data_IF_363911803796
#
_entry.id   IF_363911803796
#
_cell.length_a   1.000
_cell.length_b   1.000
_cell.length_c   1.000
_cell.angle_alpha   90.00
_cell.angle_beta   90.00
_cell.angle_gamma   90.00
#
_symmetry.space_group_name_H-M   'P 1'
#
loop_
_entity.id
_entity.type
_entity.pdbx_description
1 polymer ?
#
# COMPACT_ATOMS: atom_id res chain seq x y z
N UNK A 1 3.94 -10.12 -3.57
CA UNK A 1 3.26 -9.06 -2.59
C UNK A 1 1.50 -9.03 -2.38
N UNK A 2 1.02 -8.78 -1.38
CA UNK A 2 -0.62 -8.83 -1.04
C UNK A 2 -0.61 -7.35 -0.42
N UNK A 3 -1.78 -6.51 -0.78
CA UNK A 3 -2.36 -5.70 0.02
C UNK A 3 -3.42 -5.80 0.08
N UNK A 4 -3.97 -6.01 1.90
CA UNK A 4 -5.70 -6.33 1.99
C UNK A 4 -6.37 -5.35 1.94
N UNK A 5 -7.11 -4.96 1.49
CA UNK A 5 -8.42 -4.19 0.88
C UNK A 5 -9.47 -4.30 1.58
N UNK A 6 -9.15 -2.90 2.54
CA UNK A 6 -10.54 -2.96 3.60
C UNK A 6 -11.49 -1.72 3.14
N UNK A 7 -12.66 -1.89 2.77
CA UNK A 7 -13.77 -1.14 1.99
C UNK A 7 -14.31 -0.62 2.75
N UNK A 8 -14.64 -0.73 4.31
CA UNK A 8 -15.70 -0.71 5.36
C UNK A 8 -14.95 -0.38 6.90
N UNK A 9 -15.13 0.35 7.19
CA UNK A 9 -14.69 0.59 8.84
C UNK A 9 -15.11 -1.02 9.49
N UNK A 10 -16.11 -1.47 9.26
CA UNK A 10 -16.49 -2.89 10.27
C UNK A 10 -15.85 -3.77 9.66
N UNK A 11 -14.93 -3.84 8.25
CA UNK A 11 -13.83 -5.15 8.67
C UNK A 11 -12.67 -4.77 9.47
N UNK A 12 -12.48 -3.80 9.99
CA UNK A 12 -11.08 -3.33 10.93
C UNK A 12 -11.31 -4.70 12.13
N UNK A 13 -11.85 -4.84 12.67
CA UNK A 13 -12.38 -5.43 13.96
C UNK A 13 -11.59 -7.39 13.19
N UNK A 14 -11.91 -7.29 12.11
CA UNK A 14 -11.94 -9.22 11.57
C UNK A 14 -10.95 -9.04 10.73
N UNK A 15 -9.50 -8.39 11.14
CA UNK A 15 -8.62 -8.43 9.85
C UNK A 15 -7.40 -9.33 10.77
N UNK A 16 -6.74 -9.82 9.95
CA UNK A 16 -5.90 -11.03 10.43
C UNK A 16 -4.83 -9.62 10.70
N UNK A 17 -4.34 -9.87 12.80
CA UNK A 17 -3.47 -9.36 13.47
C UNK A 17 -2.05 -9.29 12.48
N UNK A 18 -1.58 -10.13 11.45
CA UNK A 18 -0.12 -10.59 11.23
C UNK A 18 -0.50 -9.65 9.47
N UNK A 19 -1.08 -8.88 9.25
CA UNK A 19 -1.42 -7.93 8.06
C UNK A 19 -0.06 -6.95 7.90
N UNK A 20 0.49 -7.10 7.22
CA UNK A 20 1.81 -6.22 6.75
C UNK A 20 1.01 -4.96 5.77
N UNK A 21 0.60 -5.15 5.23
CA UNK A 21 0.08 -3.75 4.11
C UNK A 21 -0.87 -4.25 3.86
N UNK A 22 -2.06 -2.93 4.06
CA UNK A 22 -3.64 -2.25 3.65
C UNK A 22 -3.64 -1.25 2.88
N UNK A 23 -5.04 -1.83 2.08
CA UNK A 23 -5.41 -0.72 1.45
C UNK A 23 -6.60 -0.24 1.83
N UNK A 24 -6.86 0.95 2.08
CA UNK A 24 -8.20 1.23 3.06
C UNK A 24 -8.79 2.34 1.78
N UNK A 25 -10.01 1.72 1.26
CA UNK A 25 -10.62 1.79 0.25
C UNK A 25 -11.62 2.99 0.40
N UNK A 26 -11.91 3.31 1.43
CA UNK A 26 -13.04 4.05 2.24
C UNK A 26 -12.52 5.46 2.29
N UNK A 27 -12.86 6.74 2.79
CA UNK A 27 -12.24 7.89 3.72
C UNK A 27 -12.15 7.43 5.21
N UNK A 28 -11.32 7.18 5.88
CA UNK A 28 -11.00 6.57 6.97
C UNK A 28 -10.85 7.87 7.70
N UNK A 29 -11.51 7.52 8.94
CA UNK A 29 -11.22 8.85 10.16
C UNK A 29 -9.81 8.38 10.91
N UNK A 30 -9.03 9.30 11.42
CA UNK A 30 -8.18 9.24 12.12
C UNK A 30 -8.46 7.99 13.27
N UNK A 31 -9.68 8.22 14.07
CA UNK A 31 -10.18 6.90 14.99
C UNK A 31 -10.01 5.31 14.17
N UNK A 32 -10.44 5.49 12.56
CA UNK A 32 -10.03 4.29 11.85
C UNK A 32 -8.79 4.00 11.98
N UNK A 33 -7.02 4.71 11.28
CA UNK A 33 -6.19 4.28 11.75
C UNK A 33 -5.79 3.99 13.05
N UNK A 34 -6.31 4.42 13.94
CA UNK A 34 -5.85 4.13 15.26
C UNK A 34 -6.28 2.76 15.26
N UNK A 35 -7.78 2.48 15.02
CA UNK A 35 -7.92 0.95 15.24
C UNK A 35 -7.91 -0.13 14.61
N UNK A 36 -7.09 0.26 13.38
CA UNK A 36 -6.09 -0.59 12.48
C UNK A 36 -4.79 -1.10 12.58
N UNK A 37 -3.74 0.08 13.12
CA UNK A 37 -2.78 -0.23 14.24
C UNK A 37 -3.07 -0.95 15.19
N UNK A 38 -4.18 -0.77 16.23
CA UNK A 38 -3.68 -1.52 17.02
C UNK A 38 -4.61 -3.38 16.87
N UNK A 39 -5.49 -3.03 15.22
CA UNK A 39 -5.61 -4.30 15.21
C UNK A 39 -4.66 -5.16 14.33
N UNK A 40 -3.57 -4.62 13.80
CA UNK A 40 -2.67 -4.91 12.71
C UNK A 40 -1.14 -4.38 13.38
N UNK A 41 -0.49 -4.95 14.52
CA UNK A 41 0.53 -4.63 15.11
C UNK A 41 1.96 -4.88 14.24
N UNK A 42 2.04 -5.46 13.58
CA UNK A 42 2.86 -5.57 12.33
C UNK A 42 2.89 -5.14 11.27
N UNK A 43 1.74 -4.07 11.13
CA UNK A 43 1.81 -3.17 9.60
C UNK A 43 2.85 -2.18 9.65
N UNK A 44 3.42 -1.88 8.35
CA UNK A 44 4.36 -1.51 7.72
C UNK A 44 3.98 -0.75 6.70
N UNK A 45 2.27 -0.89 6.10
CA UNK A 45 2.07 0.28 4.74
C UNK A 45 1.07 0.38 4.87
N UNK A 46 0.43 1.39 4.58
CA UNK A 46 -0.72 1.61 4.11
C UNK A 46 -1.08 2.41 2.98
N UNK A 47 -1.75 2.14 2.03
CA UNK A 47 -2.08 2.74 0.74
C UNK A 47 -3.54 3.39 0.90
N UNK A 48 -3.91 4.40 0.48
CA UNK A 48 -5.25 5.17 0.08
C UNK A 48 -5.05 5.64 -1.32
N UNK A 49 -6.24 6.25 -1.35
CA UNK A 49 -6.81 6.64 -3.12
C UNK A 49 -6.30 7.97 -2.74
N UNK A 50 -5.76 8.43 -3.96
CA UNK A 50 -4.65 9.93 -3.61
C UNK A 50 -5.75 10.94 -3.12
N UNK A 51 -6.98 11.03 -3.79
CA UNK A 51 -8.17 11.93 -3.11
C UNK A 51 -8.20 11.93 -1.15
N UNK A 52 -7.90 10.57 -1.41
CA UNK A 52 -8.12 10.82 0.74
C UNK A 52 -7.02 10.90 1.33
N UNK A 53 -6.06 11.03 0.35
CA UNK A 53 -4.46 11.17 1.30
C UNK A 53 -4.34 12.30 1.02
N UNK A 54 -5.41 13.34 0.37
CA UNK A 54 -4.87 14.93 0.59
C UNK A 54 -5.76 15.43 1.39
N UNK A 55 -7.01 14.91 1.79
CA UNK A 55 -8.01 15.15 3.16
C UNK A 55 -7.46 15.06 4.33
N UNK A 56 -6.59 13.78 4.41
CA UNK A 56 -6.03 12.91 5.66
C UNK A 56 -5.07 14.19 6.87
N UNK A 57 -5.52 14.38 7.94
CA UNK A 57 -5.08 15.02 8.82
C UNK A 57 -3.61 15.16 9.16
N UNK A 58 -2.43 16.20 8.96
CA UNK A 58 -1.31 16.59 9.09
C UNK A 58 -0.88 15.43 10.85
N UNK A 59 -1.78 15.30 11.27
CA UNK A 59 -1.61 14.61 12.79
C UNK A 59 -1.32 13.08 12.29
N UNK A 60 -2.20 12.36 11.95
CA UNK A 60 -2.48 11.01 11.48
C UNK A 60 -1.33 10.89 10.94
N UNK A 61 -0.83 11.82 9.67
CA UNK A 61 0.49 11.78 8.81
C UNK A 61 1.73 11.48 9.69
N UNK A 62 1.68 12.35 10.68
CA UNK A 62 3.17 12.05 11.68
C UNK A 62 2.88 11.45 12.38
N UNK A 63 2.24 10.55 13.09
CA UNK A 63 1.93 9.45 13.53
C UNK A 63 2.35 8.34 13.35
N UNK A 64 1.54 8.00 11.68
CA UNK A 64 1.96 7.06 10.99
C UNK A 64 3.38 6.97 10.91
N UNK A 65 3.94 7.43 10.74
CA UNK A 65 5.08 8.31 10.24
C UNK A 65 6.30 7.54 11.52
N UNK A 66 5.77 8.56 12.71
CA UNK A 66 6.23 7.93 13.88
C UNK A 66 6.25 6.70 14.32
N UNK A 67 4.97 5.91 13.99
CA UNK A 67 5.00 4.50 14.43
C UNK A 67 6.14 3.24 13.25
N UNK A 68 6.43 4.22 12.57
CA UNK A 68 7.82 3.45 11.29
C UNK A 68 6.72 2.84 9.87
N UNK A 69 4.93 3.49 9.74
CA UNK A 69 3.80 3.05 8.55
C UNK A 69 4.17 4.18 7.72
N UNK A 70 4.74 3.10 6.32
CA UNK A 70 4.81 4.54 5.67
C UNK A 70 3.34 4.15 4.49
N UNK A 71 3.00 5.38 4.44
CA UNK A 71 1.82 6.02 3.81
C UNK A 71 1.81 6.28 2.28
N UNK A 72 1.18 5.68 1.23
CA UNK A 72 0.89 5.69 -0.04
C UNK A 72 -0.32 6.19 -0.39
N UNK A 73 0.22 6.64 -1.56
CA UNK A 73 -1.17 6.98 -2.42
C UNK A 73 -0.92 6.26 -3.53
N UNK A 74 -2.58 5.51 -4.14
CA UNK A 74 -2.55 4.87 -5.16
C UNK A 74 -3.98 3.96 -5.06
N UNK A 75 -4.51 3.46 -6.33
CA UNK A 75 -5.61 2.40 -6.22
C UNK A 75 -5.09 1.52 -6.79
N UNK A 76 -6.77 0.50 -6.36
CA UNK A 76 -6.47 -0.79 -6.63
C UNK A 76 -7.29 -1.20 -7.91
N UNK A 77 -6.80 -0.75 -9.10
CA UNK A 77 -7.25 -1.03 -10.52
C UNK A 77 -7.20 -2.03 -11.14
N UNK A 78 -8.61 -3.05 -11.37
CA UNK A 78 -8.56 -4.28 -11.85
C UNK A 78 -9.32 -5.03 -10.50
N UNK A 79 -9.32 -4.41 -9.14
CA UNK A 79 -9.26 -5.50 -8.34
C UNK A 79 -10.93 -5.39 -7.96
N UNK A 80 -11.04 -6.60 -7.38
CA UNK A 80 -13.07 -7.53 -7.18
C UNK A 80 -12.70 -7.58 -5.79
N UNK A 81 -13.23 -6.73 -4.81
CA UNK A 81 -13.55 -7.47 -3.42
C UNK A 81 -14.22 -8.47 -3.44
N UNK A 82 -15.15 -8.70 -4.22
CA UNK A 82 -16.33 -9.48 -4.48
C UNK A 82 -15.60 -10.84 -4.57
N UNK A 83 -14.45 -10.87 -5.28
CA UNK A 83 -13.93 -12.17 -5.63
C UNK A 83 -12.08 -12.53 -4.62
N UNK A 84 -11.75 -11.32 -4.09
CA UNK A 84 -10.66 -11.80 -3.39
C UNK A 84 -10.46 -10.65 -2.60
N UNK A 85 -9.84 -10.26 -1.14
CA UNK A 85 -9.76 -9.76 -0.24
C UNK A 85 -8.47 -8.84 0.09
N UNK A 86 -7.80 -10.12 -1.08
CA UNK A 86 -6.10 -9.24 -1.48
C UNK A 86 -6.47 -8.63 -2.76
N UNK A 87 -5.02 -7.29 -3.17
CA UNK A 87 -4.66 -7.02 -4.47
C UNK A 87 -3.49 -7.45 -4.25
N UNK A 88 -2.77 -8.42 -5.39
CA UNK A 88 -1.91 -9.02 -5.53
C UNK A 88 -0.93 -8.42 -6.56
N UNK A 89 0.34 -8.07 -6.08
CA UNK A 89 1.32 -7.88 -7.06
C UNK A 89 2.17 -8.88 -7.64
N UNK A 90 2.20 -9.26 -8.62
CA UNK A 90 2.68 -10.49 -9.20
C UNK A 90 3.92 -10.39 -9.28
N UNK A 91 4.68 -11.14 -8.66
CA UNK A 91 6.10 -12.05 -8.88
C UNK A 91 6.90 -11.47 -9.80
N UNK A 92 6.74 -11.59 -10.62
CA UNK A 92 6.94 -11.59 -12.17
C UNK A 92 7.35 -9.55 -12.32
N UNK A 93 6.75 -9.10 -11.79
CA UNK A 93 6.27 -7.29 -11.68
C UNK A 93 7.88 -7.15 -10.43
N UNK A 94 7.71 -7.72 -9.70
CA UNK A 94 8.42 -7.78 -8.42
C UNK A 94 9.92 -7.75 -8.85
N UNK A 95 10.23 -8.95 -9.69
CA UNK A 95 11.39 -9.27 -9.81
C UNK A 95 12.14 -8.28 -11.21
N UNK A 96 10.97 -7.52 -12.43
CA UNK A 96 11.15 -6.47 -12.95
C UNK A 96 11.52 -5.41 -12.57
N UNK A 97 10.89 -5.33 -11.65
CA UNK A 97 11.07 -3.70 -11.06
C UNK A 97 12.84 -3.78 -9.57
N UNK A 98 13.10 -5.34 -9.88
CA UNK A 98 14.45 -5.26 -9.26
C UNK A 98 15.52 -5.18 -10.20
N UNK A 99 14.94 -6.16 -11.39
CA UNK A 99 16.23 -6.13 -12.22
C UNK A 99 16.37 -4.81 -12.81
N UNK A 100 15.44 -3.85 -12.99
CA UNK A 100 16.09 -2.23 -13.23
C UNK A 100 16.54 -1.69 -12.06
N UNK A 101 15.89 -1.72 -10.57
CA UNK A 101 16.88 -0.92 -9.81
C UNK A 101 17.81 -1.47 -10.00
N UNK A 102 18.37 -3.08 -9.99
CA UNK A 102 19.83 -3.38 -9.98
C UNK A 102 21.06 -2.87 -11.04
N UNK A 103 20.50 -2.64 -12.27
CA UNK A 103 21.00 -1.88 -13.43
C UNK A 103 21.05 -0.53 -13.31
N UNK A 104 20.46 -0.03 -12.39
CA UNK A 104 21.15 1.58 -11.85
C UNK A 104 19.93 2.45 -12.25
N UNK A 105 18.65 2.12 -12.90
CA UNK A 105 17.44 3.10 -13.14
C UNK A 105 17.58 3.53 -11.29
N UNK A 106 16.70 4.89 -12.00
CA UNK A 106 16.25 5.80 -10.72
C UNK A 106 14.43 5.29 -10.42
N UNK A 107 14.60 5.13 -9.00
CA UNK A 107 13.01 5.09 -8.36
C UNK A 107 12.05 5.61 -9.54
N UNK A 108 12.30 6.74 -9.79
CA UNK A 108 11.23 7.60 -10.48
C UNK A 108 10.95 6.80 -12.45
N UNK A 109 12.26 6.32 -12.54
CA UNK A 109 12.65 5.69 -14.18
C UNK A 109 11.55 4.33 -13.90
N UNK A 110 11.86 3.37 -12.72
CA UNK A 110 11.36 2.08 -12.83
C UNK A 110 9.68 2.42 -12.70
N UNK A 111 9.13 3.54 -11.56
CA UNK A 111 7.83 3.79 -11.62
C UNK A 111 7.43 4.03 -12.85
N UNK A 112 8.11 4.71 -13.46
CA UNK A 112 7.23 5.20 -14.92
C UNK A 112 7.22 4.25 -16.11
N UNK A 113 8.45 3.48 -16.01
CA UNK A 113 8.35 1.99 -17.02
C UNK A 113 7.59 0.79 -16.80
N UNK A 114 7.12 0.93 -15.46
CA UNK A 114 6.13 -0.41 -14.70
C UNK A 114 4.96 0.27 -14.93
N UNK A 115 4.26 1.50 -14.65
CA UNK A 115 2.89 2.05 -14.71
C UNK A 115 2.67 1.48 -16.02
N UNK A 116 3.38 2.03 -17.04
CA UNK A 116 2.94 1.86 -18.31
C UNK A 116 2.74 0.43 -18.73
N UNK A 117 3.09 -0.96 -18.36
CA UNK A 117 2.76 -1.95 -17.93
C UNK A 117 1.74 -2.70 -17.10
N UNK A 118 1.51 -1.96 -16.27
CA UNK A 118 0.78 -2.46 -15.47
C UNK A 118 -0.03 -0.99 -14.62
N UNK A 119 -1.24 -1.16 -13.97
CA UNK A 119 -2.13 -0.51 -13.24
C UNK A 119 -1.58 0.08 -11.73
N UNK A 120 -0.25 -0.22 -11.31
CA UNK A 120 0.06 -0.03 -10.34
C UNK A 120 0.50 1.06 -9.96
N UNK A 121 0.05 1.92 -9.09
CA UNK A 121 0.37 3.12 -8.26
C UNK A 121 2.00 3.37 -8.26
N UNK A 122 2.57 4.66 -8.89
CA UNK A 122 3.69 5.32 -8.64
C UNK A 122 4.19 4.91 -7.42
N UNK A 123 3.40 5.13 -6.39
CA UNK A 123 4.70 5.24 -4.83
C UNK A 123 4.72 3.56 -4.54
N UNK A 124 3.78 2.78 -4.74
CA UNK A 124 4.11 1.36 -4.17
C UNK A 124 5.05 0.28 -5.33
N UNK A 125 5.28 1.50 -6.38
CA UNK A 125 6.28 0.90 -7.48
C UNK A 125 7.80 1.37 -6.84
N UNK A 126 7.48 2.51 -6.42
CA UNK A 126 8.80 3.31 -5.34
C UNK A 126 9.03 2.89 -4.10
N UNK A 127 7.96 2.32 -3.73
CA UNK A 127 8.49 1.35 -2.21
C UNK A 127 8.58 0.39 -2.67
N UNK A 128 7.98 -0.93 -3.55
CA UNK A 128 8.74 -1.69 -4.04
C UNK A 128 10.05 -1.60 -4.16
N UNK A 129 10.53 -0.98 -4.89
CA UNK A 129 12.16 -0.88 -5.27
C UNK A 129 13.07 -0.12 -4.24
N UNK A 130 12.74 0.38 -3.17
CA UNK A 130 13.45 0.80 -2.02
C UNK A 130 13.56 0.00 -0.66
N UNK A 131 12.59 -0.89 -0.65
CA UNK A 131 12.34 -1.89 0.20
C UNK A 131 13.11 -2.96 -0.56
N UNK A 132 14.00 -4.07 -0.30
CA UNK A 132 14.41 -5.10 -0.69
C UNK A 132 13.18 -6.36 -0.62
N UNK A 133 12.42 -6.45 -0.57
CA UNK A 133 10.84 -7.47 -0.79
C UNK A 133 11.50 -7.88 -1.28
N UNK A 134 12.22 -9.44 -0.55
CA UNK A 134 11.94 -10.93 -1.03
C UNK A 134 10.60 -11.49 -1.67
N UNK A 135 10.30 -11.95 -3.04
CA UNK A 135 9.30 -12.29 -3.30
C UNK A 135 9.11 -13.90 -2.95
#
# INVERSE_FOLDING_TARGET
MKLRVVSQRTEIPSLNPNEKMVHMAFRASNVDFLNLMQRCPRLRTIQVPPSYQKTMSSAIKVFLEMQGIELLGGDVWGHRKDLDEYYTVEDSTIEEIRTLTASGATADEVADQIQRKTKIGSDLIKYIAKTKITA
#
